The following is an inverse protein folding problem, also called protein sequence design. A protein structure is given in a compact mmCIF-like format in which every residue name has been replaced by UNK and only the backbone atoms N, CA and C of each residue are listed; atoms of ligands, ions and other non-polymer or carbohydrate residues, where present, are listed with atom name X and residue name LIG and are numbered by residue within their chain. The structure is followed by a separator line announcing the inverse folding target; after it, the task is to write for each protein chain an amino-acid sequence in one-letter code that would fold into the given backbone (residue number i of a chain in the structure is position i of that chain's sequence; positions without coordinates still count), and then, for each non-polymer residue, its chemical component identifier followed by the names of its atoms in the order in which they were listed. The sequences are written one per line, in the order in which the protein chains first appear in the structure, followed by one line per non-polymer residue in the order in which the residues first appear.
data_IF_499388292946
#
_entry.id   IF_499388292946
#
_cell.length_a   1.000
_cell.length_b   1.000
_cell.length_c   1.000
_cell.angle_alpha   90.00
_cell.angle_beta   90.00
_cell.angle_gamma   90.00
#
_symmetry.space_group_name_H-M   'P 1'
#
loop_
_entity.id
_entity.type
_entity.pdbx_description
1 polymer ?
#
# COMPACT_ATOMS: atom_id res chain seq x y z
N UNK A 1 5.40 -6.52 -8.65
CA UNK A 1 6.50 -7.58 -8.12
C UNK A 1 6.36 -8.67 -7.66
N UNK A 2 6.95 -9.61 -8.35
CA UNK A 2 6.62 -11.29 -7.89
C UNK A 2 8.07 -11.55 -7.56
N UNK A 3 7.85 -12.45 -6.45
CA UNK A 3 9.13 -13.00 -6.05
C UNK A 3 9.27 -14.51 -5.17
N UNK A 4 10.11 -15.17 -5.63
CA UNK A 4 10.36 -16.77 -5.35
C UNK A 4 10.48 -16.67 -3.56
N UNK A 5 9.74 -17.43 -2.76
CA UNK A 5 9.89 -17.29 -1.53
C UNK A 5 11.13 -17.69 -0.94
N UNK A 6 12.26 -18.36 -1.52
CA UNK A 6 13.44 -18.75 -0.92
C UNK A 6 14.57 -17.65 -1.24
N UNK A 7 14.14 -16.58 -1.81
CA UNK A 7 15.15 -16.13 -2.27
C UNK A 7 15.15 -14.43 -2.16
N UNK A 8 14.40 -13.92 -1.94
CA UNK A 8 14.17 -12.38 -1.94
C UNK A 8 13.90 -12.21 -0.49
N UNK A 9 14.77 -10.98 0.22
CA UNK A 9 14.97 -10.30 1.36
C UNK A 9 15.11 -9.15 1.08
N UNK A 10 14.26 -8.40 1.10
CA UNK A 10 13.85 -7.02 1.11
C UNK A 10 14.22 -6.36 2.26
N UNK A 11 15.49 -5.49 2.69
CA UNK A 11 15.84 -4.62 4.03
C UNK A 11 15.00 -3.17 3.57
N UNK A 12 14.07 -2.67 4.21
CA UNK A 12 13.16 -1.22 3.92
C UNK A 12 14.13 -0.52 5.02
N UNK A 13 14.40 0.75 4.86
CA UNK A 13 14.95 1.99 6.07
C UNK A 13 14.05 2.80 6.62
N UNK A 14 13.53 3.01 7.87
CA UNK A 14 12.23 3.63 8.01
C UNK A 14 12.82 4.36 9.31
N UNK A 15 12.05 5.44 9.85
CA UNK A 15 12.48 6.72 10.43
C UNK A 15 12.79 5.84 12.47
N UNK A 16 12.25 4.64 12.16
CA UNK A 16 12.03 3.79 13.76
C UNK A 16 13.30 2.78 12.84
N UNK A 17 14.21 2.69 11.93
CA UNK A 17 15.07 1.08 11.93
C UNK A 17 14.76 0.68 11.03
N UNK A 18 15.19 -0.70 10.44
CA UNK A 18 15.06 -1.43 8.78
C UNK A 18 13.82 -2.23 9.50
N UNK A 19 13.18 -2.21 8.31
CA UNK A 19 12.25 -3.58 8.32
C UNK A 19 12.95 -4.50 7.23
N UNK A 20 12.94 -5.89 7.40
CA UNK A 20 13.36 -6.85 6.63
C UNK A 20 12.13 -8.14 5.59
N UNK A 21 11.85 -8.03 4.99
CA UNK A 21 10.58 -8.64 4.27
C UNK A 21 11.11 -9.15 3.52
N UNK A 22 10.62 -10.81 3.56
CA UNK A 22 10.40 -11.59 2.68
C UNK A 22 9.01 -12.53 2.33
N UNK A 23 8.63 -12.64 1.24
CA UNK A 23 7.34 -12.69 0.65
C UNK A 23 7.36 -14.20 -0.39
N UNK A 24 6.82 -14.84 -0.20
CA UNK A 24 6.14 -16.04 -1.02
C UNK A 24 6.31 -15.49 -2.31
N UNK A 25 6.52 -16.62 -3.07
CA UNK A 25 6.18 -16.47 -4.71
C UNK A 25 4.53 -15.88 -4.73
N UNK A 26 4.39 -15.40 -5.79
CA UNK A 26 3.23 -14.46 -6.13
C UNK A 26 2.80 -12.91 -5.54
N UNK A 27 3.59 -13.36 -4.33
CA UNK A 27 3.29 -12.00 -3.53
C UNK A 27 4.00 -10.93 -4.28
N UNK A 28 3.46 -9.62 -3.80
CA UNK A 28 4.19 -8.16 -4.32
C UNK A 28 4.54 -7.43 -3.27
N UNK A 29 5.13 -6.54 -3.47
CA UNK A 29 5.47 -5.41 -2.20
C UNK A 29 5.50 -3.73 -2.88
N UNK A 30 4.66 -3.17 -2.18
CA UNK A 30 4.65 -1.41 -2.34
C UNK A 30 5.24 -0.99 -1.72
N UNK A 31 5.99 -0.16 -1.99
CA UNK A 31 6.86 0.95 -1.07
C UNK A 31 7.20 2.48 -1.65
N UNK A 32 7.02 2.88 -1.26
CA UNK A 32 7.96 4.52 -1.63
C UNK A 32 9.04 4.77 -2.66
N UNK A 33 9.52 5.27 -3.45
CA UNK A 33 10.59 5.26 -4.36
C UNK A 33 11.94 6.14 -3.56
N UNK A 34 11.24 6.93 -2.91
CA UNK A 34 12.38 7.51 -2.08
C UNK A 34 12.81 6.69 -0.89
N UNK A 35 11.93 5.75 -0.29
CA UNK A 35 12.43 4.74 0.98
C UNK A 35 13.71 3.95 0.29
N UNK A 36 14.91 4.03 1.61
CA UNK A 36 16.02 3.53 1.47
C UNK A 36 16.05 1.88 1.11
N UNK A 37 16.19 1.56 0.51
CA UNK A 37 16.46 -0.24 0.30
C UNK A 37 16.91 -0.86 0.10
N UNK A 38 17.79 -2.25 0.38
CA UNK A 38 18.48 -3.55 -0.42
C UNK A 38 17.80 -4.12 -0.25
N UNK A 39 18.33 -5.33 -1.30
CA UNK A 39 18.12 -6.40 -1.79
C UNK A 39 19.22 -7.43 -1.40
N UNK A 40 18.83 -8.10 -0.30
CA UNK A 40 19.91 -9.49 0.41
C UNK A 40 20.38 -10.12 -1.28
N UNK A 41 21.42 -10.61 -1.15
CA UNK A 41 22.06 -11.41 -2.14
C UNK A 41 21.25 -13.06 -1.53
N UNK A 42 21.52 -13.54 -3.39
CA UNK A 42 20.64 -15.07 -2.76
C UNK A 42 21.97 -16.12 -2.63
N UNK A 43 21.48 -16.45 -0.99
CA UNK A 43 22.31 -17.78 -0.67
C UNK A 43 22.01 -18.96 -1.09
N UNK A 44 20.75 -19.57 -1.54
CA UNK A 44 20.24 -20.69 -2.09
C UNK A 44 19.18 -20.48 -3.02
N UNK A 45 19.14 -21.29 -4.53
CA UNK A 45 18.05 -21.13 -5.78
C UNK A 45 18.49 -20.18 -6.11
N UNK A 46 17.21 -19.55 -6.99
CA UNK A 46 16.82 -18.84 -7.93
C UNK A 46 15.92 -17.56 -7.60
N UNK A 47 16.78 -16.47 -8.12
CA UNK A 47 15.49 -15.20 -7.50
C UNK A 47 14.97 -15.05 -9.04
N UNK A 48 13.41 -14.61 -9.50
CA UNK A 48 12.74 -14.20 -10.63
C UNK A 48 12.08 -13.59 -10.24
N UNK A 49 12.34 -12.47 -10.16
CA UNK A 49 11.31 -10.76 -9.97
C UNK A 49 10.63 -10.35 -10.91
N UNK A 50 9.83 -9.38 -11.18
CA UNK A 50 9.97 -8.45 -11.94
C UNK A 50 8.69 -7.04 -11.05
N UNK A 51 9.65 -5.80 -11.27
CA UNK A 51 9.40 -4.43 -10.83
C UNK A 51 8.49 -3.40 -11.85
N UNK A 52 8.00 -2.68 -11.27
CA UNK A 52 7.05 -1.65 -11.97
C UNK A 52 6.95 -0.40 -11.29
N UNK A 53 6.91 1.12 -11.88
CA UNK A 53 6.60 2.00 -11.27
C UNK A 53 5.11 1.99 -11.25
N UNK A 54 4.66 2.29 -9.58
CA UNK A 54 3.05 2.44 -9.80
C UNK A 54 2.88 4.17 -9.67
N UNK A 55 2.75 5.17 -10.12
CA UNK A 55 1.99 6.93 -9.81
C UNK A 55 0.44 6.62 -9.25
N UNK A 56 0.47 7.48 -8.18
CA UNK A 56 -1.09 7.39 -7.77
C UNK A 56 -1.96 8.42 -7.92
N UNK A 57 -2.72 8.38 -8.65
CA UNK A 57 -3.51 9.23 -9.10
C UNK A 57 -3.83 10.69 -8.09
N UNK A 58 -3.34 10.11 -6.64
CA UNK A 58 -3.91 11.26 -6.06
C UNK A 58 -2.57 11.68 -5.59
N UNK A 59 -2.06 12.93 -6.27
CA UNK A 59 -0.40 12.94 -5.88
C UNK A 59 0.06 13.90 -4.94
N UNK A 60 -0.91 15.11 -4.30
CA UNK A 60 -0.88 15.06 -3.22
C UNK A 60 -0.51 14.90 -1.95
N UNK A 61 0.68 14.66 -1.38
CA UNK A 61 0.99 13.24 -0.31
C UNK A 61 0.16 13.50 1.04
N UNK A 62 -0.71 14.76 1.47
CA UNK A 62 -1.23 15.19 2.46
C UNK A 62 -2.97 15.05 2.48
N UNK A 63 -3.83 15.03 0.85
CA UNK A 63 -4.35 14.23 0.49
C UNK A 63 -4.36 12.80 0.51
N UNK A 64 -3.21 12.35 0.16
CA UNK A 64 -3.52 10.82 0.00
C UNK A 64 -3.81 10.74 1.55
N UNK A 65 -2.77 10.78 2.77
CA UNK A 65 -3.01 10.59 4.04
C UNK A 65 -4.54 10.66 4.59
N UNK A 66 -5.39 12.15 3.65
CA UNK A 66 -6.61 12.23 4.30
C UNK A 66 -7.67 10.88 3.68
N UNK A 67 -7.32 10.76 2.51
CA UNK A 67 -7.78 9.42 2.30
C UNK A 67 -7.71 8.54 2.45
N UNK A 68 -6.53 8.16 2.69
CA UNK A 68 -5.92 6.81 4.02
C UNK A 68 -6.82 6.81 5.30
N UNK A 69 -6.65 7.99 6.07
CA UNK A 69 -7.64 8.26 7.16
C UNK A 69 -8.59 8.09 7.26
N UNK A 70 -9.66 8.04 6.40
CA UNK A 70 -10.98 8.39 5.86
C UNK A 70 -11.63 7.15 5.75
N UNK A 71 -10.68 6.00 4.97
CA UNK A 71 -10.87 4.87 4.34
C UNK A 71 -10.67 3.91 5.45
N UNK A 72 -9.85 3.98 6.01
CA UNK A 72 -9.57 3.19 7.36
C UNK A 72 -11.01 3.36 8.16
N UNK A 73 -11.11 4.71 8.50
CA UNK A 73 -12.11 5.13 9.77
C UNK A 73 -13.80 4.43 9.00
N UNK A 74 -13.77 4.62 8.11
CA UNK A 74 -14.94 4.07 7.57
C UNK A 74 -15.20 2.26 7.17
N UNK A 75 -13.91 1.49 6.90
CA UNK A 75 -14.00 0.12 7.36
C UNK A 75 -14.50 -0.13 8.66
N UNK A 76 -13.77 -0.01 9.60
CA UNK A 76 -14.18 0.21 10.87
C UNK A 76 -15.65 0.17 11.45
N UNK A 77 -16.02 1.68 10.87
CA UNK A 77 -17.93 1.70 10.92
C UNK A 77 -18.41 0.99 10.08
N UNK A 78 -17.86 0.15 8.97
CA UNK A 78 -18.36 -0.74 8.15
C UNK A 78 -18.80 -1.74 9.04
N UNK A 79 -17.75 -2.30 9.79
CA UNK A 79 -17.65 -3.63 10.73
C UNK A 79 -18.52 -3.22 11.92
N UNK A 80 -18.78 -2.52 11.84
CA UNK A 80 -19.43 -2.27 13.09
C UNK A 80 -20.49 -1.73 13.20
N UNK A 81 -21.29 -1.35 12.35
CA UNK A 81 -22.82 -0.95 11.86
C UNK A 81 -23.16 -1.64 10.74
N UNK A 82 -22.70 -2.27 9.92
CA UNK A 82 -22.88 -2.87 8.67
C UNK A 82 -22.85 -1.57 7.50
N UNK A 83 -22.83 -2.53 6.02
CA UNK A 83 -22.59 -1.50 4.65
C UNK A 83 -23.93 -0.42 4.64
N UNK A 84 -25.19 -0.62 5.09
CA UNK A 84 -26.17 -0.13 4.95
C UNK A 84 -27.03 0.91 5.66
N UNK A 85 -25.80 0.87 6.57
CA UNK A 85 -26.25 2.28 7.76
C UNK A 85 -26.35 3.17 6.98
N UNK A 86 -27.29 4.06 7.01
CA UNK A 86 -26.93 5.38 6.40
C UNK A 86 -26.39 6.54 6.55
N UNK A 87 -25.39 6.81 7.73
CA UNK A 87 -23.98 7.46 7.64
C UNK A 87 -22.92 6.71 7.25
N UNK A 88 -23.00 5.42 7.40
CA UNK A 88 -21.53 5.00 6.23
C UNK A 88 -21.65 5.44 5.02
N UNK A 89 -23.09 4.94 4.08
CA UNK A 89 -23.22 5.09 2.94
C UNK A 89 -23.01 6.58 2.97
N UNK A 90 -23.82 7.61 3.03
CA UNK A 90 -23.33 9.06 3.19
C UNK A 90 -21.50 9.62 3.45
N UNK A 91 -20.57 8.80 4.39
CA UNK A 91 -19.82 8.88 4.27
C UNK A 91 -18.66 8.41 3.66
N UNK A 92 -19.13 7.52 2.70
CA UNK A 92 -18.86 6.63 1.80
C UNK A 92 -18.62 7.06 0.18
N UNK A 93 -19.57 7.96 0.19
CA UNK A 93 -20.35 8.60 -0.82
C UNK A 93 -19.45 9.93 -1.01
N UNK A 94 -18.49 10.63 0.00
CA UNK A 94 -18.04 11.82 0.26
C UNK A 94 -16.76 11.33 0.08
N UNK A 95 -16.01 10.05 0.55
CA UNK A 95 -15.04 9.61 0.17
C UNK A 95 -14.40 9.75 -1.09
N UNK A 96 -15.59 9.19 -1.99
CA UNK A 96 -15.73 8.60 -3.28
C UNK A 96 -15.49 9.92 -4.42
N UNK A 97 -16.21 11.04 -3.48
CA UNK A 97 -16.48 12.33 -4.24
C UNK A 97 -15.16 12.90 -3.87
N UNK A 98 -14.26 13.04 -2.87
CA UNK A 98 -13.00 13.78 -2.70
C UNK A 98 -11.74 12.98 -3.31
N UNK A 99 -12.09 11.71 -3.40
CA UNK A 99 -11.25 11.11 -4.22
C UNK A 99 -11.47 11.41 -5.46
N UNK A 100 -12.40 11.49 -5.91
CA UNK A 100 -12.60 11.81 -7.47
C UNK A 100 -12.03 13.28 -8.00
N UNK A 101 -12.61 14.43 -6.71
CA UNK A 101 -12.37 15.60 -7.01
C UNK A 101 -10.26 15.75 -6.87
N UNK A 102 -9.71 15.36 -6.31
CA UNK A 102 -8.03 15.35 -6.33
C UNK A 102 -7.36 14.42 -7.25
N UNK A 103 -8.11 13.38 -7.46
CA UNK A 103 -7.44 12.30 -8.89
C UNK A 103 -7.01 13.19 -9.94
N UNK A 104 -5.91 12.47 -9.95
CA UNK A 104 -5.30 13.79 -10.92
C UNK A 104 -5.26 12.09 -12.77
N UNK A 105 -5.84 12.39 -13.48
CA UNK A 105 -6.18 11.21 -14.46
C UNK A 105 -6.59 11.85 -15.66
#
# INVERSE_FOLDING_TARGET
MTLHPSVLRLAIAQALGEKRIKLPAGDMILYPSSTVHQVSPVTRGHRISSFFWVESMVRGLEQRQLLFDMDMSLLRLRQAHGEKEPSVIALSGTYHNLLRMWADV
#
